data_IF_071263008397
#
_entry.id   IF_071263008397
#
_cell.length_a   1.000
_cell.length_b   1.000
_cell.length_c   1.000
_cell.angle_alpha   90.00
_cell.angle_beta   90.00
_cell.angle_gamma   90.00
#
_symmetry.space_group_name_H-M   'P 1'
#
loop_
_entity.id
_entity.type
_entity.pdbx_description
1 polymer ?
#
# COMPACT_ATOMS: atom_id res chain seq x y z
N UNK A 1 -30.25 -10.79 -4.46
CA UNK A 1 -30.52 -10.10 -3.15
C UNK A 1 -30.57 -8.83 -2.91
N UNK A 2 -31.73 -8.19 -2.27
CA UNK A 2 -31.50 -6.89 -2.35
C UNK A 2 -31.41 -6.41 -1.39
N UNK A 3 -30.47 -5.30 -0.72
CA UNK A 3 -29.96 -4.86 0.33
C UNK A 3 -30.63 -3.80 0.84
N UNK A 4 -31.48 -3.14 1.96
CA UNK A 4 -31.90 -1.76 1.98
C UNK A 4 -31.23 -1.38 3.21
N UNK A 5 -30.61 -0.15 2.79
CA UNK A 5 -29.64 0.56 3.92
C UNK A 5 -31.23 1.46 4.89
N UNK A 6 -31.01 1.12 5.90
CA UNK A 6 -31.46 2.29 7.30
C UNK A 6 -31.01 3.78 7.29
N UNK A 7 -30.24 3.88 6.99
CA UNK A 7 -29.94 5.34 6.19
C UNK A 7 -29.79 6.07 4.89
N UNK A 8 -29.91 7.10 4.26
CA UNK A 8 -29.46 7.39 2.89
C UNK A 8 -27.90 7.09 2.82
N UNK A 9 -27.23 6.52 2.02
CA UNK A 9 -26.16 5.81 2.13
C UNK A 9 -25.83 5.66 0.36
N UNK A 10 -25.19 6.54 -0.03
CA UNK A 10 -24.42 6.07 -1.32
C UNK A 10 -24.00 5.25 -1.71
N UNK A 11 -24.41 4.15 -2.34
CA UNK A 11 -23.79 3.13 -2.63
C UNK A 11 -23.60 2.94 -4.15
N UNK A 12 -22.49 3.14 -4.85
CA UNK A 12 -22.89 2.51 -6.17
C UNK A 12 -21.73 1.51 -6.32
N UNK A 13 -22.35 1.28 -7.59
CA UNK A 13 -20.96 -0.20 -8.61
C UNK A 13 -19.38 0.50 -8.29
N UNK A 14 -18.89 -0.57 -7.39
CA UNK A 14 -17.37 -1.09 -7.32
C UNK A 14 -16.91 -0.19 -5.60
N UNK A 15 -17.81 -0.18 -4.79
CA UNK A 15 -18.26 0.02 -3.43
C UNK A 15 -18.10 -1.30 -2.88
N UNK A 16 -17.82 -1.60 -1.65
CA UNK A 16 -17.92 -2.59 -0.91
C UNK A 16 -18.14 -2.50 0.24
N UNK A 17 -19.24 -3.07 1.28
CA UNK A 17 -19.99 -3.47 1.65
C UNK A 17 -18.83 -3.74 2.18
N UNK A 18 -18.36 -3.73 4.15
CA UNK A 18 -17.59 -4.59 4.87
C UNK A 18 -18.53 -3.96 6.44
N UNK A 19 -17.96 -5.13 7.48
CA UNK A 19 -18.49 -5.45 8.63
C UNK A 19 -17.57 -4.11 9.34
N UNK A 20 -18.50 -3.53 10.43
CA UNK A 20 -17.65 -2.28 11.47
C UNK A 20 -16.52 -3.01 12.19
N UNK A 21 -16.66 -4.21 12.66
CA UNK A 21 -15.52 -4.92 12.97
C UNK A 21 -14.55 -5.20 12.26
N UNK A 22 -14.80 -5.44 10.98
CA UNK A 22 -13.36 -5.73 10.23
C UNK A 22 -13.43 -5.15 9.29
N UNK A 23 -13.57 -3.93 9.26
CA UNK A 23 -12.97 -2.58 7.79
C UNK A 23 -12.14 -3.31 7.12
N UNK A 24 -12.19 -3.16 5.96
CA UNK A 24 -11.44 -3.34 4.53
C UNK A 24 -10.08 -2.50 4.39
N UNK A 25 -8.82 -3.22 4.06
CA UNK A 25 -7.59 -1.67 3.99
C UNK A 25 -7.87 -1.45 2.82
N UNK A 26 -7.51 0.60 2.81
CA UNK A 26 -7.76 0.99 1.87
C UNK A 26 -6.90 1.59 1.42
N UNK A 27 -5.98 1.34 0.15
CA UNK A 27 -4.92 1.95 -0.65
C UNK A 27 -5.13 2.02 -1.78
N UNK A 28 -4.25 2.80 -2.43
CA UNK A 28 -3.81 3.20 -3.45
C UNK A 28 -2.60 2.31 -4.36
N UNK A 29 -1.85 1.39 -3.03
CA UNK A 29 -0.70 0.66 -3.58
C UNK A 29 -0.87 -0.50 -2.77
N UNK A 30 -0.20 -1.41 -3.62
CA UNK A 30 -0.72 -2.85 -3.17
C UNK A 30 0.77 -3.73 -3.96
N UNK A 31 1.02 -4.87 -3.27
CA UNK A 31 1.68 -5.79 -3.92
C UNK A 31 0.95 -7.04 -4.41
N UNK A 32 1.37 -7.42 -5.37
CA UNK A 32 0.93 -8.46 -6.03
C UNK A 32 1.90 -9.64 -6.28
N UNK A 33 1.55 -10.86 -6.63
CA UNK A 33 2.11 -11.51 -7.51
C UNK A 33 1.32 -11.83 -8.65
N UNK A 34 2.15 -11.61 -10.28
CA UNK A 34 1.22 -11.73 -11.46
C UNK A 34 1.81 -12.49 -12.22
N UNK A 35 0.93 -13.00 -13.06
CA UNK A 35 1.33 -14.01 -14.46
C UNK A 35 1.36 -13.07 -15.46
N UNK A 36 1.95 -12.72 -15.67
CA UNK A 36 2.13 -12.18 -17.33
C UNK A 36 2.06 -12.96 -18.51
N UNK A 37 0.69 -12.75 -19.07
CA UNK A 37 0.18 -13.49 -20.28
C UNK A 37 -0.36 -12.92 -21.64
N UNK A 38 0.80 -11.75 -22.10
CA UNK A 38 1.31 -11.24 -22.89
C UNK A 38 2.40 -11.59 -23.88
N UNK A 39 2.52 -11.72 -25.23
CA UNK A 39 4.04 -12.34 -25.83
C UNK A 39 4.82 -11.01 -25.37
N UNK A 40 4.41 -9.59 -25.66
CA UNK A 40 5.41 -8.80 -25.08
C UNK A 40 5.69 -8.54 -23.82
N UNK A 41 6.89 -8.52 -23.94
CA UNK A 41 7.05 -8.31 -22.18
C UNK A 41 6.66 -7.18 -21.84
N UNK A 42 6.17 -7.17 -20.31
CA UNK A 42 6.06 -6.17 -19.33
C UNK A 42 7.10 -4.92 -19.17
N UNK A 43 5.82 -3.62 -19.68
CA UNK A 43 6.43 -2.56 -19.60
C UNK A 43 6.73 -1.84 -18.13
N UNK A 44 7.49 -1.54 -17.52
CA UNK A 44 7.58 -0.86 -15.84
C UNK A 44 6.92 0.37 -16.22
N UNK A 45 5.81 1.51 -15.40
CA UNK A 45 5.85 2.39 -15.12
C UNK A 45 4.66 2.80 -16.38
N UNK A 46 4.26 1.42 -17.13
CA UNK A 46 3.05 1.48 -18.09
C UNK A 46 1.80 2.12 -17.43
N UNK A 47 0.67 2.78 -17.78
CA UNK A 47 -0.84 2.61 -17.08
C UNK A 47 -1.47 1.32 -18.24
N UNK A 48 -2.35 0.55 -17.24
CA UNK A 48 -3.61 -0.74 -17.21
C UNK A 48 -4.73 -0.34 -17.05
N UNK A 49 -5.45 -0.92 -17.83
CA UNK A 49 -6.84 -1.02 -16.69
C UNK A 49 -6.31 -2.34 -15.70
N UNK A 50 -6.57 -1.85 -14.61
CA UNK A 50 -6.83 -3.04 -13.30
C UNK A 50 -8.55 -3.31 -13.68
N UNK A 51 -8.99 -4.53 -13.25
CA UNK A 51 -10.36 -4.76 -13.03
C UNK A 51 -10.27 -5.86 -11.82
N UNK A 52 -10.90 -5.33 -10.51
CA UNK A 52 -10.71 -5.99 -8.98
C UNK A 52 -12.47 -6.47 -9.25
N UNK A 53 -13.04 -7.78 -9.23
CA UNK A 53 -14.81 -7.71 -9.01
C UNK A 53 -15.16 -6.70 -10.24
N UNK A 54 -16.15 -6.01 -9.33
CA UNK A 54 -17.24 -4.84 -10.33
C UNK A 54 -16.48 -3.68 -10.42
N UNK A 55 -15.75 -3.52 -9.69
CA UNK A 55 -14.42 -1.90 -9.81
C UNK A 55 -13.18 -2.00 -10.65
N UNK A 56 -13.43 -0.85 -11.72
CA UNK A 56 -12.72 -0.81 -13.34
C UNK A 56 -12.17 0.27 -12.70
N UNK A 57 -10.54 0.47 -12.57
CA UNK A 57 -9.44 1.99 -12.82
C UNK A 57 -8.38 1.53 -13.40
N UNK A 58 -8.09 2.44 -13.57
CA UNK A 58 -6.51 2.79 -14.17
C UNK A 58 -5.22 2.40 -13.33
N UNK A 59 -4.35 1.24 -13.50
CA UNK A 59 -2.96 0.92 -12.33
C UNK A 59 -1.70 1.27 -13.35
N UNK A 60 -0.76 1.66 -12.71
CA UNK A 60 0.62 1.29 -13.19
C UNK A 60 1.36 0.49 -12.90
N UNK A 61 1.53 0.03 -13.00
CA UNK A 61 2.96 -1.55 -12.84
C UNK A 61 4.30 -1.18 -12.75
N UNK A 62 4.78 -1.05 -11.41
CA UNK A 62 6.24 -0.98 -11.31
C UNK A 62 7.24 -1.60 -11.96
N UNK A 63 8.69 -1.61 -11.52
CA UNK A 63 9.12 -2.78 -12.60
C UNK A 63 9.23 -3.71 -11.19
N UNK A 64 9.26 -4.84 -11.71
CA UNK A 64 9.39 -6.34 -11.22
C UNK A 64 10.40 -6.98 -9.85
N UNK A 65 9.94 -7.18 -8.74
CA UNK A 65 10.44 -7.05 -7.45
C UNK A 65 11.86 -8.44 -7.60
N UNK A 66 11.29 -8.94 -8.25
CA UNK A 66 11.85 -10.44 -8.33
C UNK A 66 10.24 -11.49 -9.25
N UNK A 67 11.10 -12.37 -10.51
CA UNK A 67 10.17 -13.42 -11.00
C UNK A 67 10.52 -14.43 -10.06
N UNK A 68 9.63 -15.67 -9.78
CA UNK A 68 9.35 -16.53 -9.28
C UNK A 68 9.43 -17.86 -10.23
N UNK A 69 10.90 -18.32 -10.13
CA UNK A 69 11.16 -20.04 -10.82
C UNK A 69 10.15 -21.18 -10.21
N UNK A 70 9.09 -21.62 -11.18
CA UNK A 70 8.30 -22.50 -10.84
C UNK A 70 8.37 -23.85 -10.83
N UNK A 71 10.07 -24.26 -11.16
CA UNK A 71 10.35 -25.42 -10.74
C UNK A 71 10.93 -25.36 -9.74
N UNK A 72 12.08 -24.15 -9.20
CA UNK A 72 12.49 -24.31 -7.84
C UNK A 72 12.21 -23.26 -6.78
N UNK A 73 11.07 -22.67 -6.94
CA UNK A 73 10.24 -21.58 -6.22
C UNK A 73 11.76 -20.35 -5.49
N UNK A 74 12.57 -20.66 -6.03
CA UNK A 74 13.71 -19.17 -5.95
C UNK A 74 13.29 -18.23 -6.37
N UNK A 75 13.67 -17.32 -6.31
CA UNK A 75 13.28 -15.89 -6.31
C UNK A 75 14.12 -15.24 -7.27
N UNK A 76 14.18 -15.18 -8.56
CA UNK A 76 15.13 -14.24 -9.84
C UNK A 76 14.86 -12.78 -9.93
N UNK A 77 16.03 -11.86 -9.48
CA UNK A 77 15.87 -10.79 -9.81
C UNK A 77 16.21 -10.41 -11.39
N UNK A 78 14.93 -9.44 -11.82
CA UNK A 78 14.80 -9.59 -13.20
C UNK A 78 14.49 -7.94 -13.64
N UNK A 79 14.07 -7.47 -14.81
CA UNK A 79 13.72 -6.31 -15.05
C UNK A 79 12.75 -6.39 -15.14
N UNK A 80 12.27 -6.94 -16.39
CA UNK A 80 10.51 -7.17 -16.85
C UNK A 80 10.64 -8.64 -16.76
N UNK A 81 9.01 -8.76 -17.19
CA UNK A 81 8.42 -10.48 -17.27
C UNK A 81 8.09 -10.13 -18.64
N UNK A 82 8.28 -11.80 -19.04
CA UNK A 82 8.20 -12.22 -20.25
C UNK A 82 6.65 -13.40 -20.46
N UNK A 83 6.26 -13.70 -21.54
CA UNK A 83 5.18 -14.27 -21.64
C UNK A 83 4.79 -16.08 -20.54
N UNK A 84 4.07 -15.96 -19.65
CA UNK A 84 3.93 -16.78 -18.93
C UNK A 84 4.86 -17.24 -17.40
N UNK A 85 5.68 -15.71 -17.01
CA UNK A 85 6.58 -15.78 -16.17
C UNK A 85 5.65 -15.17 -15.25
N UNK A 86 6.10 -15.43 -13.79
CA UNK A 86 5.43 -15.09 -12.49
C UNK A 86 6.15 -13.66 -12.02
N UNK A 87 5.53 -13.14 -11.29
CA UNK A 87 6.62 -12.03 -10.48
C UNK A 87 5.77 -11.08 -9.83
N UNK A 88 6.35 -10.87 -8.58
CA UNK A 88 6.34 -9.80 -7.34
C UNK A 88 6.40 -8.54 -8.10
N UNK A 89 5.50 -7.65 -8.14
CA UNK A 89 5.32 -5.99 -8.60
C UNK A 89 4.58 -5.39 -7.62
N UNK A 90 4.83 -3.89 -7.83
CA UNK A 90 3.41 -3.42 -7.05
C UNK A 90 3.03 -2.35 -8.29
N UNK A 91 1.60 -2.26 -7.71
CA UNK A 91 0.24 -1.67 -8.61
C UNK A 91 0.49 -0.73 -8.16
N UNK A 92 0.50 0.80 -8.51
CA UNK A 92 -0.43 2.15 -7.89
C UNK A 92 -1.54 2.49 -8.82
N UNK A 93 -2.79 2.83 -8.38
CA UNK A 93 -3.77 3.14 -8.92
C UNK A 93 -3.89 4.77 -8.87
N UNK A 94 -4.94 4.97 -9.52
CA UNK A 94 -5.23 6.67 -9.39
C UNK A 94 -6.06 7.01 -8.33
N UNK A 95 -6.56 6.34 -7.91
CA UNK A 95 -7.69 6.45 -6.06
C UNK A 95 -7.21 5.19 -5.15
N UNK A 96 -7.66 5.43 -4.22
CA UNK A 96 -7.40 4.59 -3.05
C UNK A 96 -8.58 3.87 -3.53
N UNK A 97 -8.40 2.07 -3.36
CA UNK A 97 -9.36 1.09 -3.72
C UNK A 97 -9.69 0.33 -2.09
N UNK A 98 -10.91 0.05 -2.15
CA UNK A 98 -10.63 -1.44 -0.38
C UNK A 98 -9.87 -2.57 -1.30
N UNK A 99 -9.33 -3.15 -0.53
CA UNK A 99 -8.67 -4.47 -0.91
C UNK A 99 -8.40 -5.26 -0.38
N UNK A 100 -8.03 -6.59 -0.28
CA UNK A 100 -7.68 -7.33 0.91
C UNK A 100 -6.70 -8.25 0.53
N UNK A 101 -6.07 -9.09 0.59
CA UNK A 101 -5.30 -10.12 0.41
C UNK A 101 -6.39 -11.63 -0.61
N UNK A 102 -5.37 -11.86 -1.41
CA UNK A 102 -5.97 -13.00 -1.97
C UNK A 102 -6.52 -14.54 -1.05
N UNK A 103 -5.57 -14.58 0.05
CA UNK A 103 -5.45 -15.90 0.96
C UNK A 103 -6.92 -15.16 1.63
N UNK A 104 -7.40 -13.83 1.93
CA UNK A 104 -8.48 -13.71 2.94
C UNK A 104 -9.51 -13.70 2.23
N UNK A 105 -10.04 -13.42 0.57
CA UNK A 105 -11.07 -13.14 -0.32
C UNK A 105 -10.72 -13.84 -1.75
N UNK A 106 -10.90 -14.19 -2.41
CA UNK A 106 -10.23 -14.40 -3.63
C UNK A 106 -11.06 -13.35 -4.82
N UNK A 107 -12.57 -13.03 -4.38
CA UNK A 107 -13.02 -11.91 -5.55
C UNK A 107 -12.23 -10.73 -4.96
N UNK A 108 -12.08 -10.17 -4.02
CA UNK A 108 -11.52 -8.67 -3.55
C UNK A 108 -10.18 -9.09 -3.98
N UNK A 109 -9.26 -10.12 -3.63
CA UNK A 109 -7.86 -10.16 -3.36
C UNK A 109 -7.32 -10.90 -5.23
N UNK A 110 -8.06 -11.48 -5.99
CA UNK A 110 -7.70 -11.57 -7.20
C UNK A 110 -8.18 -10.22 -8.05
N UNK A 111 -7.29 -10.25 -9.08
CA UNK A 111 -7.47 -8.83 -10.42
C UNK A 111 -7.27 -8.91 -11.93
N UNK A 112 -7.29 -8.47 -12.87
CA UNK A 112 -6.57 -8.94 -13.90
C UNK A 112 -6.30 -7.34 -14.33
N UNK A 113 -5.03 -7.24 -15.45
CA UNK A 113 -4.40 -5.95 -16.48
C UNK A 113 -5.22 -5.94 -17.39
N UNK A 114 -5.44 -5.47 -17.93
CA UNK A 114 -5.68 -5.01 -19.84
C UNK A 114 -5.06 -3.73 -19.76
N UNK A 115 -4.94 -4.20 -21.06
CA UNK A 115 -4.00 -3.34 -22.13
C UNK A 115 -5.11 -2.07 -22.53
N UNK A 116 -5.11 -0.74 -22.44
CA UNK A 116 -5.25 0.20 -22.69
C UNK A 116 -5.66 0.30 -23.73
N UNK A 117 -4.94 0.23 -25.11
CA UNK A 117 -4.98 0.27 -26.68
C UNK A 117 -5.85 -1.06 -27.32
N UNK A 118 -5.54 -1.87 -26.61
CA UNK A 118 -5.43 -3.48 -27.76
C UNK A 118 -6.65 -3.72 -27.13
N UNK A 119 -7.53 -3.59 -25.69
CA UNK A 119 -8.12 -4.62 -24.70
C UNK A 119 -7.93 -5.63 -24.49
N UNK A 120 -6.81 -6.20 -24.70
CA UNK A 120 -6.46 -7.43 -24.20
C UNK A 120 -6.21 -7.71 -22.98
N UNK A 121 -6.45 -9.14 -22.57
CA UNK A 121 -6.08 -9.17 -20.86
C UNK A 121 -4.47 -9.93 -21.30
N UNK A 122 -3.83 -8.88 -20.22
CA UNK A 122 -1.62 -9.02 -20.69
C UNK A 122 -1.90 -9.93 -19.26
N UNK A 123 -2.68 -9.78 -17.83
CA UNK A 123 -1.86 -10.55 -17.32
C UNK A 123 -2.66 -10.84 -15.67
N UNK A 124 -2.93 -12.11 -14.94
CA UNK A 124 -3.75 -11.93 -13.88
C UNK A 124 -3.25 -11.64 -12.47
N UNK A 125 -3.32 -11.67 -11.46
CA UNK A 125 -3.05 -11.26 -10.29
C UNK A 125 -3.30 -11.40 -8.83
N UNK A 126 -2.59 -11.52 -7.76
CA UNK A 126 -2.97 -12.06 -6.57
C UNK A 126 -2.64 -10.94 -5.89
N UNK A 127 -3.15 -10.45 -4.93
CA UNK A 127 -3.04 -9.19 -4.07
C UNK A 127 -2.32 -9.65 -3.13
N UNK A 128 -0.97 -9.16 -2.24
CA UNK A 128 -0.26 -10.13 -1.73
C UNK A 128 -0.83 -9.24 0.14
N UNK A 129 -0.92 -7.98 -0.45
CA UNK A 129 -0.81 -7.33 0.81
C UNK A 129 -1.01 -5.58 0.31
N UNK A 130 -2.23 -4.56 1.02
CA UNK A 130 -1.57 -3.04 0.86
C UNK A 130 -0.36 -2.72 1.11
N UNK A 131 -0.27 -1.77 0.69
CA UNK A 131 1.17 -1.36 1.01
C UNK A 131 0.31 0.35 1.91
N UNK A 132 0.81 0.74 3.12
CA UNK A 132 0.35 1.75 4.02
C UNK A 132 1.14 2.26 3.28
N UNK A 133 0.94 3.50 3.22
CA UNK A 133 1.58 5.07 3.33
C UNK A 133 1.41 5.36 4.62
N UNK A 134 2.51 5.82 5.25
CA UNK A 134 2.74 6.25 6.54
C UNK A 134 1.47 7.33 6.54
N UNK A 135 0.43 7.15 6.48
CA UNK A 135 -0.55 8.28 6.96
C UNK A 135 -1.56 7.64 7.41
N UNK A 136 -1.43 6.47 8.00
CA UNK A 136 -2.36 5.66 8.62
C UNK A 136 -1.61 5.02 10.12
N UNK A 137 -1.01 6.83 10.65
CA UNK A 137 -0.71 6.32 12.24
C UNK A 137 -2.47 6.06 12.65
N UNK A 138 -3.05 5.07 13.08
CA UNK A 138 -3.84 4.91 14.21
C UNK A 138 -2.90 5.00 15.59
N UNK A 139 -3.03 6.26 16.08
CA UNK A 139 -2.86 6.57 17.22
C UNK A 139 -3.60 5.06 17.87
N UNK A 140 -2.41 4.30 18.42
CA UNK A 140 -2.88 3.15 20.02
C UNK A 140 -3.07 4.37 20.85
N UNK A 141 -4.47 4.23 21.35
CA UNK A 141 -4.75 4.60 23.24
C UNK A 141 -3.91 3.62 23.81
N UNK A 142 -3.00 4.02 24.57
CA UNK A 142 -2.05 3.57 25.24
C UNK A 142 -2.63 3.64 26.58
N UNK A 143 -2.57 2.92 27.42
CA UNK A 143 -3.61 2.94 29.27
C UNK A 143 -2.79 3.90 29.81
N UNK A 144 -1.02 4.19 29.74
CA UNK A 144 -0.48 5.09 30.19
C UNK A 144 -0.35 6.64 29.37
N UNK A 145 -1.58 7.54 29.89
CA UNK A 145 -1.26 9.23 29.15
C UNK A 145 -0.08 9.70 29.11
N UNK A 146 0.01 10.55 28.16
CA UNK A 146 1.36 11.48 27.68
C UNK A 146 1.64 12.12 29.39
N UNK A 147 0.20 12.44 29.77
CA UNK A 147 0.46 13.47 31.05
C UNK A 147 0.88 12.52 31.94
N UNK A 148 0.57 11.73 32.51
CA UNK A 148 1.31 10.52 33.79
C UNK A 148 2.56 10.51 33.80
N UNK A 149 2.99 9.74 31.97
CA UNK A 149 4.23 9.70 31.75
C UNK A 149 5.24 11.01 32.34
N UNK A 150 4.81 12.22 31.53
CA UNK A 150 4.87 13.27 32.09
C UNK A 150 5.35 13.59 33.36
N UNK A 151 4.23 13.24 34.39
CA UNK A 151 4.26 13.87 36.00
C UNK A 151 4.98 12.55 36.40
N UNK A 152 5.09 10.80 36.37
CA UNK A 152 5.55 10.42 36.64
C UNK A 152 7.76 10.68 36.62
N UNK A 153 7.98 11.30 35.51
CA UNK A 153 8.82 11.39 35.34
C UNK A 153 9.05 12.83 35.58
N UNK A 154 8.58 13.66 36.13
CA UNK A 154 9.04 14.86 36.73
C UNK A 154 9.37 15.94 35.67
N UNK A 155 9.01 15.81 34.03
CA UNK A 155 9.61 15.91 33.42
C UNK A 155 8.18 16.70 32.06
N UNK A 156 8.42 18.07 31.70
CA UNK A 156 7.28 18.47 30.42
C UNK A 156 8.25 18.13 29.04
N UNK A 157 7.76 17.04 28.39
CA UNK A 157 7.93 16.53 27.48
C UNK A 157 7.86 17.65 26.14
N UNK A 158 8.53 17.92 25.26
CA UNK A 158 8.71 19.03 24.20
C UNK A 158 9.54 18.36 22.83
N UNK A 159 8.77 18.56 21.96
CA UNK A 159 9.23 18.72 20.19
C UNK A 159 10.18 19.72 20.09
N UNK A 160 11.54 19.77 19.65
CA UNK A 160 12.09 20.86 19.12
C UNK A 160 12.09 20.21 17.82
N UNK A 161 11.69 21.32 16.47
CA UNK A 161 12.03 20.77 15.29
C UNK A 161 12.54 22.17 14.62
N UNK A 162 13.73 21.63 14.25
CA UNK A 162 15.05 22.42 13.44
C UNK A 162 15.17 22.56 12.21
N UNK A 163 14.59 23.31 11.59
CA UNK A 163 14.53 23.55 10.17
C UNK A 163 15.96 24.56 9.87
N UNK A 164 16.33 24.28 8.35
CA UNK A 164 17.56 25.11 7.14
C UNK A 164 17.82 24.27 6.06
N UNK A 165 18.48 25.35 5.66
CA UNK A 165 19.67 24.31 4.77
C UNK A 165 20.52 23.32 5.16
N UNK A 166 21.23 22.70 4.13
CA UNK A 166 22.32 21.35 4.58
C UNK A 166 23.55 22.67 5.28
N UNK A 167 23.94 22.08 6.02
CA UNK A 167 25.60 22.87 6.39
C UNK A 167 25.13 23.69 7.32
N UNK A 168 23.81 24.24 8.11
CA UNK A 168 23.24 25.93 8.67
C UNK A 168 23.82 25.14 9.73
N UNK A 169 24.37 24.14 10.35
CA UNK A 169 24.82 24.22 11.68
C UNK A 169 23.55 23.10 12.62
N UNK A 170 22.31 22.72 12.34
CA UNK A 170 21.27 21.84 12.92
C UNK A 170 21.86 20.97 13.76
N UNK A 171 22.67 20.12 13.46
CA UNK A 171 23.25 18.84 14.22
C UNK A 171 23.89 19.39 15.30
N UNK A 172 24.44 20.39 15.28
CA UNK A 172 25.73 20.74 16.03
C UNK A 172 24.67 21.48 17.15
N UNK A 173 23.73 22.55 16.64
CA UNK A 173 23.16 23.13 17.89
C UNK A 173 22.33 21.53 18.84
N UNK A 174 21.44 21.22 18.00
CA UNK A 174 20.99 19.74 18.60
C UNK A 174 21.41 19.18 19.91
N UNK A 175 22.99 18.54 19.15
CA UNK A 175 24.00 18.26 20.29
C UNK A 175 24.10 18.70 21.44
N UNK A 176 24.19 20.27 21.01
CA UNK A 176 25.00 21.37 22.65
C UNK A 176 23.40 21.41 23.10
N UNK A 177 21.96 21.55 22.97
CA UNK A 177 21.22 21.54 23.17
C UNK A 177 20.73 19.92 24.32
N UNK A 178 21.02 18.90 23.85
CA UNK A 178 20.29 17.79 24.49
C UNK A 178 21.73 17.60 25.25
N UNK A 179 23.16 18.09 26.00
CA UNK A 179 23.97 17.91 26.25
C UNK A 179 23.75 18.78 27.33
N UNK A 180 23.21 19.87 27.09
CA UNK A 180 22.76 20.80 28.37
C UNK A 180 21.89 20.42 29.09
N UNK A 181 20.78 19.95 28.56
CA UNK A 181 19.42 18.88 28.95
C UNK A 181 19.70 17.64 29.89
N UNK A 182 20.67 17.22 29.46
CA UNK A 182 21.34 15.96 30.15
C UNK A 182 21.60 16.06 31.57
N UNK A 183 22.42 17.44 31.84
CA UNK A 183 23.15 18.08 33.16
C UNK A 183 22.16 18.39 34.19
N UNK A 184 21.13 18.74 33.87
CA UNK A 184 20.05 19.01 34.94
C UNK A 184 19.05 18.02 35.51
#
# INVERSE_FOLDING_TARGET
ITLIFKDDIDCSRGNVISSANSPLEVSDQLEATIIWMHEDALVPGRAYHLKIGSLELQATCSKPKYKINIETNEHIATKNLALNEIGVVILTTVHEIPLTSYQDSCDLGGFILIDKSSNITVAAGLINFALRRSQNIHWQDTDVTKSQRAESLNQKPSVLWMTGLSGSGKSTIANAVELKLERR
#
